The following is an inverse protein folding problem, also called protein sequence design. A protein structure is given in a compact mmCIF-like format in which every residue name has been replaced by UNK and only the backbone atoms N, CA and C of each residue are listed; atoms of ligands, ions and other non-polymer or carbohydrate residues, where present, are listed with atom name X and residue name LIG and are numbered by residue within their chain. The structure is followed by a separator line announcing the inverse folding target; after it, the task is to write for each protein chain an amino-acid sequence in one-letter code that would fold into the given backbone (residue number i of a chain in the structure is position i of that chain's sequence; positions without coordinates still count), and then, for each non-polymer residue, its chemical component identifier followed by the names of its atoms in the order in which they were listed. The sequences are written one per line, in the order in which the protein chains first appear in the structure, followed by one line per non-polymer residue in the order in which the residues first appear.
data_IF_554228754256
#
_entry.id   IF_554228754256
#
_cell.length_a   1.000
_cell.length_b   1.000
_cell.length_c   1.000
_cell.angle_alpha   90.00
_cell.angle_beta   90.00
_cell.angle_gamma   90.00
#
_symmetry.space_group_name_H-M   'P 1'
#
loop_
_entity.id
_entity.type
_entity.pdbx_description
1 polymer ?
#
# COMPACT_ATOMS: atom_id res chain seq x y z
N UNK A 1 77.44 -58.59 -11.67
CA UNK A 1 76.79 -57.37 -12.15
C UNK A 1 75.65 -57.00 -11.96
N UNK A 2 75.09 -56.27 -10.45
CA UNK A 2 73.90 -56.45 -9.67
C UNK A 2 72.92 -54.90 -10.72
N UNK A 3 72.18 -55.36 -11.20
CA UNK A 3 70.68 -54.17 -11.59
C UNK A 3 70.41 -53.85 -10.57
N UNK A 4 70.03 -52.65 -10.59
CA UNK A 4 69.43 -52.35 -9.03
C UNK A 4 67.85 -51.90 -9.99
N UNK A 5 66.95 -51.48 -9.74
CA UNK A 5 65.46 -51.33 -10.27
C UNK A 5 65.16 -50.38 -9.07
N UNK A 6 65.10 -49.08 -9.97
CA UNK A 6 64.46 -47.35 -9.45
C UNK A 6 63.33 -47.80 -9.09
N UNK A 7 62.39 -47.93 -8.81
CA UNK A 7 61.04 -47.62 -8.50
C UNK A 7 61.14 -46.12 -7.66
N UNK A 8 60.77 -45.39 -8.67
CA UNK A 8 60.26 -43.85 -8.03
C UNK A 8 58.61 -43.93 -8.40
N UNK A 9 57.83 -43.62 -6.95
CA UNK A 9 56.38 -43.87 -6.83
C UNK A 9 56.25 -42.22 -7.21
N UNK A 10 55.85 -42.04 -8.32
CA UNK A 10 55.03 -40.61 -8.58
C UNK A 10 54.00 -40.15 -7.54
N UNK A 11 54.09 -39.14 -6.93
CA UNK A 11 52.94 -38.87 -5.54
C UNK A 11 51.87 -37.86 -6.79
N UNK A 12 50.55 -37.85 -6.65
CA UNK A 12 49.55 -37.66 -6.88
C UNK A 12 49.74 -36.30 -7.07
N UNK A 13 49.03 -35.51 -7.59
CA UNK A 13 49.02 -33.79 -7.67
C UNK A 13 47.80 -33.45 -7.23
N UNK A 14 47.49 -33.17 -6.47
CA UNK A 14 46.21 -32.52 -6.26
C UNK A 14 45.74 -30.90 -5.96
N UNK A 15 45.22 -30.68 -6.85
CA UNK A 15 44.80 -29.66 -7.31
C UNK A 15 43.57 -29.21 -6.08
N UNK A 16 43.85 -28.46 -4.94
CA UNK A 16 43.03 -27.93 -3.99
C UNK A 16 42.32 -26.06 -4.60
N UNK A 17 40.97 -26.55 -5.09
CA UNK A 17 40.36 -25.15 -5.61
C UNK A 17 39.71 -24.41 -4.12
N UNK A 18 40.43 -23.22 -3.94
CA UNK A 18 39.98 -22.65 -3.35
C UNK A 18 38.48 -21.79 -3.12
N UNK A 19 37.66 -22.05 -2.61
CA UNK A 19 36.26 -21.67 -3.09
C UNK A 19 35.92 -20.50 -2.15
N UNK A 20 36.92 -19.56 -1.25
CA UNK A 20 37.17 -18.56 -0.78
C UNK A 20 36.43 -17.58 -1.74
N UNK A 21 36.85 -17.10 -3.25
CA UNK A 21 36.36 -16.00 -3.99
C UNK A 21 34.91 -16.65 -4.94
N UNK A 22 34.31 -17.36 -4.63
CA UNK A 22 32.66 -18.06 -4.56
C UNK A 22 31.88 -17.35 -4.08
N UNK A 23 32.27 -15.60 -3.58
CA UNK A 23 30.66 -14.86 -3.34
C UNK A 23 29.40 -15.08 -4.22
N UNK A 24 28.51 -15.73 -3.39
CA UNK A 24 27.20 -15.75 -3.74
C UNK A 24 26.68 -14.71 -4.20
N UNK A 25 26.92 -14.08 -5.42
CA UNK A 25 25.93 -12.56 -5.96
C UNK A 25 26.59 -12.77 -7.28
N UNK A 26 25.25 -13.35 -7.97
CA UNK A 26 24.57 -12.64 -8.88
C UNK A 26 22.99 -13.13 -8.52
N UNK A 27 22.12 -12.45 -8.03
CA UNK A 27 20.67 -13.11 -8.88
C UNK A 27 20.30 -13.14 -9.91
N UNK A 28 20.58 -14.13 -10.31
CA UNK A 28 20.21 -14.35 -12.34
C UNK A 28 19.05 -13.62 -12.26
N UNK A 29 19.49 -12.66 -13.39
CA UNK A 29 18.37 -11.62 -14.04
C UNK A 29 16.51 -12.98 -14.56
N UNK A 30 15.62 -12.15 -14.29
CA UNK A 30 14.75 -13.01 -14.82
C UNK A 30 14.31 -13.17 -16.15
N UNK A 31 15.47 -13.11 -16.92
CA UNK A 31 15.94 -13.60 -18.24
C UNK A 31 16.50 -14.41 -18.18
N UNK A 32 17.34 -14.38 -17.65
CA UNK A 32 19.13 -15.10 -17.89
C UNK A 32 18.23 -16.45 -16.65
N UNK A 33 17.09 -16.73 -15.98
CA UNK A 33 16.74 -17.46 -15.56
C UNK A 33 15.59 -18.29 -16.60
N UNK A 34 14.86 -17.97 -17.34
CA UNK A 34 14.04 -17.76 -18.50
C UNK A 34 14.85 -18.50 -19.61
N UNK A 35 15.97 -18.13 -20.06
CA UNK A 35 16.59 -18.71 -20.94
C UNK A 35 17.21 -20.14 -20.60
N UNK A 36 17.79 -20.21 -19.21
CA UNK A 36 18.47 -21.28 -18.77
C UNK A 36 17.55 -22.57 -18.66
N UNK A 37 16.15 -22.26 -18.27
CA UNK A 37 14.69 -23.34 -18.35
C UNK A 37 14.16 -23.67 -19.28
N UNK A 38 14.64 -22.57 -20.39
CA UNK A 38 14.19 -23.46 -21.71
C UNK A 38 14.97 -24.31 -22.53
N UNK A 39 14.07 -24.94 -23.12
CA UNK A 39 14.50 -26.18 -24.15
C UNK A 39 15.15 -25.86 -25.15
N UNK A 40 15.20 -24.52 -25.19
CA UNK A 40 15.87 -23.67 -26.31
C UNK A 40 17.25 -23.55 -26.22
N UNK A 41 18.14 -23.81 -26.91
CA UNK A 41 19.76 -23.66 -26.33
C UNK A 41 20.18 -22.44 -27.17
N UNK A 42 19.58 -21.93 -28.14
CA UNK A 42 19.80 -20.76 -29.07
C UNK A 42 19.40 -19.64 -27.93
N UNK A 43 18.80 -20.08 -27.24
CA UNK A 43 18.13 -18.61 -25.80
C UNK A 43 19.52 -18.44 -24.75
N UNK A 44 19.97 -19.44 -24.82
CA UNK A 44 21.47 -19.20 -23.77
C UNK A 44 22.63 -18.14 -24.26
N UNK A 45 22.64 -18.55 -25.49
CA UNK A 45 23.80 -17.51 -25.99
C UNK A 45 23.68 -15.99 -26.71
N UNK A 46 21.63 -15.98 -27.35
CA UNK A 46 21.26 -14.32 -27.73
C UNK A 46 21.21 -13.43 -26.73
N UNK A 47 21.82 -12.56 -26.89
CA UNK A 47 21.71 -11.49 -26.47
C UNK A 47 20.65 -11.08 -25.83
N UNK A 48 20.87 -10.31 -24.51
CA UNK A 48 19.08 -10.26 -23.79
C UNK A 48 18.44 -8.48 -24.56
N UNK A 49 17.22 -8.57 -24.88
CA UNK A 49 16.53 -7.84 -25.62
C UNK A 49 17.16 -5.86 -25.05
N UNK A 50 17.00 -5.38 -25.68
CA UNK A 50 17.55 -4.31 -25.27
C UNK A 50 16.23 -3.80 -24.09
N UNK A 51 16.50 -2.93 -23.04
CA UNK A 51 15.25 -2.33 -22.20
C UNK A 51 14.82 -1.34 -22.97
N UNK A 52 13.38 -1.54 -23.28
CA UNK A 52 12.71 -0.37 -24.21
C UNK A 52 13.00 0.92 -23.34
N UNK A 53 13.34 1.98 -24.00
CA UNK A 53 14.03 3.57 -24.02
C UNK A 53 12.98 4.07 -23.41
N UNK A 54 13.09 5.08 -22.44
CA UNK A 54 12.40 6.16 -21.96
C UNK A 54 11.25 6.41 -23.06
N UNK A 55 11.50 6.75 -23.99
CA UNK A 55 11.12 7.02 -24.88
C UNK A 55 9.69 6.25 -24.99
N UNK A 56 9.83 5.02 -26.00
CA UNK A 56 8.77 4.00 -25.90
C UNK A 56 8.27 3.83 -25.13
N UNK A 57 8.34 4.22 -23.58
CA UNK A 57 7.36 3.66 -22.64
C UNK A 57 6.55 4.86 -22.45
N UNK A 58 7.22 6.08 -22.61
CA UNK A 58 6.13 7.25 -22.95
C UNK A 58 5.12 7.17 -23.94
N UNK A 59 5.42 7.13 -25.17
CA UNK A 59 4.64 6.47 -26.50
C UNK A 59 3.90 5.39 -26.28
N UNK A 60 4.48 4.19 -25.43
CA UNK A 60 3.50 3.32 -25.10
C UNK A 60 2.50 3.49 -23.77
N UNK A 61 2.19 4.52 -23.15
CA UNK A 61 1.37 5.50 -22.20
C UNK A 61 0.77 6.09 -23.00
N UNK A 62 1.05 6.76 -23.65
CA UNK A 62 0.22 7.74 -24.88
C UNK A 62 -0.89 7.35 -25.29
N UNK A 63 -0.49 5.98 -26.12
CA UNK A 63 -1.47 5.12 -26.85
C UNK A 63 -2.59 4.18 -26.20
N UNK A 64 -1.97 3.98 -24.89
CA UNK A 64 -3.10 3.54 -24.23
C UNK A 64 -3.62 4.18 -23.68
N UNK A 65 -3.56 5.73 -23.57
CA UNK A 65 -4.49 6.54 -23.10
C UNK A 65 -5.27 6.70 -23.76
N UNK A 66 -5.03 6.98 -25.59
CA UNK A 66 -5.82 7.32 -26.77
C UNK A 66 -6.67 6.05 -26.88
N UNK A 67 -6.56 4.64 -26.27
CA UNK A 67 -7.30 3.76 -26.80
C UNK A 67 -8.38 3.43 -25.89
N UNK A 68 -8.31 4.46 -24.26
CA UNK A 68 -9.11 4.09 -23.37
C UNK A 68 -9.83 5.45 -23.64
N UNK A 69 -9.67 6.65 -24.55
CA UNK A 69 -10.56 7.83 -24.84
C UNK A 69 -11.20 7.16 -26.13
N UNK A 70 -10.77 6.51 -26.73
CA UNK A 70 -11.52 6.37 -28.31
C UNK A 70 -12.18 4.91 -27.70
N UNK A 71 -12.18 3.95 -26.72
CA UNK A 71 -13.12 3.06 -25.95
C UNK A 71 -14.16 3.50 -25.43
N UNK A 72 -14.22 4.64 -24.61
CA UNK A 72 -15.39 5.20 -23.55
C UNK A 72 -16.07 6.12 -24.97
N UNK A 73 -15.64 7.13 -26.02
CA UNK A 73 -16.19 7.43 -27.25
C UNK A 73 -17.08 6.22 -27.94
N UNK A 74 -16.22 4.78 -27.99
CA UNK A 74 -17.37 3.53 -28.74
C UNK A 74 -18.49 3.15 -27.98
N UNK A 75 -18.36 3.39 -26.53
CA UNK A 75 -18.99 2.74 -25.58
C UNK A 75 -19.90 3.91 -25.39
N UNK A 76 -19.87 4.76 -26.37
CA UNK A 76 -21.09 6.09 -25.92
C UNK A 76 -21.10 6.46 -24.82
N UNK A 77 -20.35 6.57 -23.73
CA UNK A 77 -20.30 7.04 -22.11
C UNK A 77 -20.57 8.87 -22.60
N UNK A 78 -19.75 9.42 -23.42
CA UNK A 78 -19.40 11.02 -23.68
C UNK A 78 -20.92 11.77 -24.72
N UNK A 79 -21.48 10.71 -25.16
CA UNK A 79 -22.59 10.90 -26.06
C UNK A 79 -23.62 10.91 -24.91
N UNK A 80 -23.79 9.78 -23.87
CA UNK A 80 -24.85 9.46 -23.04
C UNK A 80 -24.69 10.61 -22.18
N UNK A 81 -23.27 10.89 -21.29
CA UNK A 81 -23.28 12.20 -20.55
C UNK A 81 -23.64 13.67 -21.06
N UNK A 82 -23.48 13.89 -22.39
CA UNK A 82 -23.89 14.83 -23.20
C UNK A 82 -25.27 15.25 -23.30
N UNK A 83 -25.95 14.27 -23.02
CA UNK A 83 -27.70 14.38 -23.39
C UNK A 83 -27.94 14.41 -22.41
N UNK A 84 -27.55 13.76 -21.07
CA UNK A 84 -27.80 13.86 -20.02
C UNK A 84 -27.63 15.55 -19.36
N UNK A 85 -26.28 15.94 -19.76
CA UNK A 85 -25.93 17.65 -19.51
C UNK A 85 -26.86 17.97 -19.78
N UNK A 86 -27.51 17.88 -21.33
CA UNK A 86 -28.97 18.67 -22.06
C UNK A 86 -29.68 18.41 -21.42
N UNK A 87 -30.31 17.71 -20.76
CA UNK A 87 -31.90 17.61 -20.46
C UNK A 87 -31.84 18.06 -19.10
N UNK A 88 -30.49 18.64 -17.98
CA UNK A 88 -31.00 19.02 -16.95
C UNK A 88 -30.70 20.32 -17.21
N UNK A 89 -31.58 20.98 -16.10
CA UNK A 89 -31.86 22.29 -16.02
C UNK A 89 -30.34 22.68 -15.35
N UNK A 90 -30.41 24.51 -15.61
CA UNK A 90 -29.11 24.91 -15.52
C UNK A 90 -28.66 24.96 -13.99
N UNK A 91 -29.42 24.90 -12.97
CA UNK A 91 -28.73 24.23 -11.80
C UNK A 91 -28.49 23.17 -11.62
N UNK A 92 -28.75 22.02 -11.85
CA UNK A 92 -28.86 20.66 -11.54
C UNK A 92 -27.74 20.27 -12.40
N UNK A 93 -27.66 21.05 -14.04
CA UNK A 93 -26.49 21.36 -14.47
C UNK A 93 -25.25 21.46 -14.47
N UNK A 94 -25.12 22.67 -13.16
CA UNK A 94 -23.86 22.97 -12.91
C UNK A 94 -23.61 22.45 -11.81
N UNK A 95 -24.57 21.45 -10.47
CA UNK A 95 -24.03 20.58 -9.63
C UNK A 95 -23.23 19.33 -10.42
N UNK A 96 -24.55 19.11 -11.74
CA UNK A 96 -23.56 17.72 -12.03
C UNK A 96 -22.33 18.05 -12.59
N UNK A 97 -22.26 19.05 -13.07
CA UNK A 97 -20.56 19.18 -13.39
C UNK A 97 -19.61 19.82 -12.53
N UNK A 98 -20.01 19.91 -11.58
CA UNK A 98 -19.16 20.20 -9.96
C UNK A 98 -18.74 18.80 -9.43
N UNK A 99 -19.76 18.10 -10.07
CA UNK A 99 -19.59 16.41 -9.25
C UNK A 99 -18.61 15.57 -9.84
N UNK A 100 -19.15 16.09 -11.41
CA UNK A 100 -17.63 15.14 -12.39
C UNK A 100 -16.15 16.00 -12.39
N UNK A 101 -16.35 17.07 -12.30
CA UNK A 101 -15.17 17.36 -11.94
C UNK A 101 -14.19 17.09 -10.43
N UNK A 102 -15.14 17.05 -9.36
CA UNK A 102 -14.56 16.47 -8.16
C UNK A 102 -14.47 14.94 -8.79
N UNK A 103 -15.10 14.18 -9.61
CA UNK A 103 -14.73 12.75 -9.64
C UNK A 103 -13.34 12.96 -10.60
N UNK A 104 -13.32 13.39 -11.24
CA UNK A 104 -11.92 14.00 -12.15
C UNK A 104 -10.81 14.59 -11.23
N UNK A 105 -10.59 15.22 -9.66
CA UNK A 105 -9.63 15.20 -8.81
C UNK A 105 -9.48 16.32 -9.08
N UNK A 106 -10.47 17.51 -9.39
CA UNK A 106 -10.67 18.94 -9.31
C UNK A 106 -10.60 18.88 -7.47
N UNK A 107 -10.21 19.89 -7.13
CA UNK A 107 -10.20 19.61 -5.16
C UNK A 107 -11.41 20.91 -4.62
N UNK A 108 -11.76 20.20 -3.89
CA UNK A 108 -13.37 20.87 -3.70
C UNK A 108 -13.04 22.05 -2.81
N UNK A 109 -13.79 23.13 -3.74
CA UNK A 109 -13.35 24.57 -3.27
C UNK A 109 -14.26 24.31 -1.94
N UNK A 110 -13.78 25.51 -0.35
CA UNK A 110 -13.78 25.25 0.64
C UNK A 110 -15.51 25.80 0.84
N UNK A 111 -16.14 25.17 1.60
CA UNK A 111 -17.58 25.98 1.91
C UNK A 111 -17.29 27.48 2.57
N UNK A 112 -17.86 28.55 1.99
CA UNK A 112 -18.18 30.03 2.98
C UNK A 112 -17.69 30.18 4.04
N UNK A 113 -16.85 30.71 4.60
CA UNK A 113 -17.15 31.11 5.90
C UNK A 113 -18.08 31.72 6.40
N UNK A 114 -18.60 30.47 7.27
CA UNK A 114 -19.76 30.97 8.33
C UNK A 114 -19.75 31.17 9.47
N UNK A 115 -20.37 32.15 10.12
CA UNK A 115 -20.57 32.33 11.61
C UNK A 115 -20.49 31.27 12.53
N UNK A 116 -20.24 30.98 13.50
CA UNK A 116 -20.14 29.48 14.80
C UNK A 116 -21.13 29.21 15.12
N UNK A 117 -22.02 30.01 15.64
CA UNK A 117 -23.74 29.42 15.93
C UNK A 117 -24.30 29.40 14.69
N UNK A 118 -24.39 30.03 13.56
CA UNK A 118 -25.14 29.16 12.55
C UNK A 118 -24.91 28.21 11.83
N UNK A 119 -23.25 27.80 11.72
CA UNK A 119 -22.52 26.55 10.92
C UNK A 119 -23.00 25.32 12.36
N UNK A 120 -22.85 25.95 13.75
CA UNK A 120 -23.40 24.45 14.50
C UNK A 120 -24.75 24.41 14.49
N UNK A 121 -25.52 25.62 14.40
CA UNK A 121 -27.30 25.23 13.99
C UNK A 121 -27.49 24.24 12.98
N UNK A 122 -27.18 24.56 11.56
CA UNK A 122 -26.79 23.96 10.44
C UNK A 122 -26.38 22.62 10.55
N UNK A 123 -25.64 21.99 11.38
CA UNK A 123 -25.40 20.57 11.96
C UNK A 123 -26.17 20.20 12.83
N UNK A 124 -26.81 20.53 13.59
CA UNK A 124 -27.75 20.34 14.42
C UNK A 124 -29.00 19.92 13.83
N UNK A 125 -29.25 20.65 13.12
CA UNK A 125 -30.43 20.71 12.12
C UNK A 125 -30.48 19.76 11.00
N UNK A 126 -29.22 19.13 10.55
CA UNK A 126 -28.88 18.15 9.65
C UNK A 126 -28.78 16.68 10.67
N UNK A 127 -28.19 16.97 11.73
CA UNK A 127 -28.31 15.71 12.61
C UNK A 127 -29.95 15.38 12.88
N UNK A 128 -30.48 16.35 13.31
CA UNK A 128 -32.15 15.92 13.63
C UNK A 128 -33.28 15.96 12.40
N UNK A 129 -32.51 15.72 10.99
CA UNK A 129 -32.89 15.53 9.84
C UNK A 129 -32.81 13.87 9.56
N UNK A 130 -31.94 13.91 9.72
CA UNK A 130 -31.28 12.63 9.78
C UNK A 130 -31.71 11.53 11.06
N UNK A 131 -31.96 11.69 12.15
CA UNK A 131 -32.29 10.88 13.03
C UNK A 131 -33.84 10.89 12.66
N UNK A 132 -34.32 11.44 12.65
CA UNK A 132 -35.87 12.07 11.92
C UNK A 132 -36.30 10.56 10.72
N UNK A 133 -35.63 10.94 9.73
CA UNK A 133 -35.39 9.70 8.93
C UNK A 133 -35.07 8.49 9.00
N UNK A 134 -34.26 7.97 10.25
CA UNK A 134 -33.95 6.90 10.89
C UNK A 134 -35.16 6.92 11.24
N UNK A 135 -35.99 7.48 12.23
CA UNK A 135 -37.11 7.14 13.05
C UNK A 135 -37.73 6.66 12.36
N UNK A 136 -38.53 7.64 10.97
CA UNK A 136 -39.82 7.13 10.08
C UNK A 136 -39.40 6.23 9.09
N UNK A 137 -37.97 5.83 9.19
CA UNK A 137 -37.91 4.38 8.12
C UNK A 137 -37.75 2.83 9.78
N UNK A 138 -37.65 3.16 10.86
CA UNK A 138 -37.53 2.32 11.68
C UNK A 138 -39.32 2.03 11.57
N UNK A 139 -40.12 3.07 11.86
CA UNK A 139 -41.23 3.08 12.33
C UNK A 139 -42.40 2.34 11.07
N UNK A 140 -41.72 2.70 10.01
CA UNK A 140 -42.08 1.81 8.69
C UNK A 140 -41.64 0.29 8.48
N UNK A 141 -40.52 -0.30 9.44
CA UNK A 141 -39.90 -1.58 9.35
C UNK A 141 -38.90 -1.67 8.18
N UNK A 142 -38.31 -0.25 7.40
CA UNK A 142 -37.64 -0.68 6.34
C UNK A 142 -36.72 -0.60 6.40
N UNK A 143 -36.04 -0.10 8.11
CA UNK A 143 -34.54 0.53 8.58
C UNK A 143 -34.01 -0.86 8.56
N UNK A 144 -32.64 -1.11 7.27
CA UNK A 144 -31.80 -2.04 7.35
C UNK A 144 -30.11 -0.84 7.52
N UNK A 145 -29.49 -2.08 7.85
CA UNK A 145 -27.78 -1.45 8.05
C UNK A 145 -27.84 -0.41 6.76
N UNK A 146 -27.71 -0.24 5.69
CA UNK A 146 -27.84 0.07 4.19
C UNK A 146 -28.72 1.38 4.18
N UNK A 147 -29.85 1.16 4.36
CA UNK A 147 -30.46 2.14 4.51
C UNK A 147 -30.78 3.14 5.58
N UNK A 148 -30.20 2.68 6.58
CA UNK A 148 -29.69 4.05 7.61
C UNK A 148 -28.17 4.27 7.19
N UNK A 149 -27.42 3.70 6.40
CA UNK A 149 -26.03 4.39 6.03
C UNK A 149 -26.35 5.48 4.96
N UNK A 150 -27.52 5.11 4.15
CA UNK A 150 -27.71 5.91 2.73
C UNK A 150 -28.36 7.70 3.54
N UNK A 151 -29.35 7.09 4.39
CA UNK A 151 -30.17 8.02 5.09
C UNK A 151 -28.87 9.23 5.78
N UNK A 152 -28.07 8.44 6.63
CA UNK A 152 -27.30 8.95 7.36
C UNK A 152 -26.11 9.89 6.09
N UNK A 153 -26.15 9.38 4.94
CA UNK A 153 -25.22 9.80 3.88
C UNK A 153 -25.56 11.05 3.29
N UNK A 154 -27.10 10.97 2.95
CA UNK A 154 -27.56 11.84 2.66
C UNK A 154 -28.09 13.08 2.88
N UNK A 155 -28.23 13.00 4.54
CA UNK A 155 -28.34 14.27 5.55
C UNK A 155 -27.05 15.06 6.20
N UNK A 156 -26.00 14.27 6.52
CA UNK A 156 -24.93 14.14 6.93
C UNK A 156 -23.57 14.24 6.34
N UNK A 157 -23.73 13.75 4.89
CA UNK A 157 -22.32 13.66 4.23
C UNK A 157 -21.45 12.47 4.42
N UNK A 158 -21.11 12.03 5.39
CA UNK A 158 -20.63 10.75 5.62
C UNK A 158 -21.57 10.03 7.00
N UNK A 159 -20.92 8.77 7.27
CA UNK A 159 -21.88 7.73 8.09
C UNK A 159 -21.34 7.94 9.18
N UNK A 160 -21.80 7.52 10.45
CA UNK A 160 -21.48 7.10 11.76
C UNK A 160 -20.16 6.41 11.34
N UNK A 161 -19.83 4.83 10.87
CA UNK A 161 -18.36 4.91 10.59
C UNK A 161 -17.48 5.63 10.18
N UNK A 162 -17.79 6.55 9.58
CA UNK A 162 -16.74 7.57 8.72
C UNK A 162 -16.14 8.66 9.81
N UNK A 163 -17.33 9.04 10.69
CA UNK A 163 -17.52 10.01 11.60
C UNK A 163 -16.32 9.54 12.81
N UNK A 164 -16.39 8.44 13.24
CA UNK A 164 -15.38 7.47 14.11
C UNK A 164 -14.32 7.62 13.85
N UNK A 165 -13.63 7.66 12.53
CA UNK A 165 -12.54 7.26 11.80
C UNK A 165 -11.01 7.84 12.70
N UNK A 166 -12.10 9.16 13.16
CA UNK A 166 -10.97 10.46 14.24
C UNK A 166 -10.86 9.56 15.36
N UNK A 167 -11.91 8.93 15.62
CA UNK A 167 -11.87 8.65 17.05
C UNK A 167 -10.57 7.82 17.11
N UNK A 168 -10.18 6.81 16.40
CA UNK A 168 -8.85 6.09 16.57
C UNK A 168 -7.41 6.43 16.29
N UNK A 169 -7.71 7.98 16.83
CA UNK A 169 -6.30 8.44 17.09
C UNK A 169 -5.69 7.79 18.48
N UNK A 170 -4.31 7.05 18.26
CA UNK A 170 -3.70 6.25 19.28
C UNK A 170 -3.94 7.33 20.55
N UNK A 171 -4.57 6.64 21.47
CA UNK A 171 -4.67 7.46 22.96
C UNK A 171 -3.21 7.80 23.24
N UNK A 172 -3.05 9.02 23.82
CA UNK A 172 -1.94 9.58 23.93
C UNK A 172 -1.28 8.60 25.49
N UNK A 173 -0.14 7.80 25.36
CA UNK A 173 0.55 6.96 26.14
C UNK A 173 1.05 7.41 27.32
N UNK A 174 1.00 8.92 27.78
CA UNK A 174 1.33 9.92 28.56
C UNK A 174 3.16 9.35 28.07
N UNK A 175 4.23 10.18 29.30
CA UNK A 175 5.29 10.13 29.30
C UNK A 175 5.64 8.83 29.09
N UNK A 176 6.75 8.49 28.71
CA UNK A 176 7.28 7.40 28.05
C UNK A 176 8.29 7.10 29.31
N UNK A 177 8.03 6.18 30.28
CA UNK A 177 8.73 5.84 31.90
C UNK A 177 9.61 4.90 31.56
N UNK A 178 11.00 5.46 30.72
CA UNK A 178 11.95 4.27 30.69
C UNK A 178 12.23 2.99 30.13
N UNK A 179 13.41 2.63 30.77
CA UNK A 179 13.83 0.78 30.15
C UNK A 179 12.53 0.25 31.04
N UNK A 180 11.36 -0.20 30.37
CA UNK A 180 10.25 -1.63 31.31
C UNK A 180 9.33 -1.58 30.60
N UNK A 181 8.53 -2.51 31.74
CA UNK A 181 7.11 -2.68 31.19
C UNK A 181 6.21 -2.17 32.31
N UNK A 182 5.92 -0.97 32.85
CA UNK A 182 4.79 -0.99 33.93
C UNK A 182 3.58 -1.39 33.95
N UNK A 183 2.95 -2.15 34.51
CA UNK A 183 1.99 -2.49 34.68
C UNK A 183 1.66 -3.02 36.30
N UNK A 184 0.50 -3.09 36.42
CA UNK A 184 -0.17 -3.49 37.90
C UNK A 184 0.72 -2.60 38.90
N UNK A 185 0.97 -1.21 38.36
CA UNK A 185 1.72 -0.77 39.84
C UNK A 185 3.11 -1.11 39.68
N UNK A 186 3.38 -2.09 38.85
CA UNK A 186 5.05 -2.82 39.05
C UNK A 186 5.43 -2.34 38.01
N UNK A 187 6.91 -2.00 38.03
CA UNK A 187 8.09 -1.83 36.41
C UNK A 187 8.52 -3.48 36.55
N UNK A 188 8.26 -4.02 35.49
CA UNK A 188 9.07 -5.04 34.55
C UNK A 188 9.96 -4.69 34.01
N UNK A 189 11.14 -5.03 34.65
CA UNK A 189 12.54 -5.10 33.75
C UNK A 189 13.00 -6.34 33.54
N UNK A 190 13.29 -6.34 32.48
CA UNK A 190 14.00 -7.72 31.75
C UNK A 190 15.26 -7.74 31.95
N UNK A 191 15.33 -8.95 32.46
CA UNK A 191 17.07 -9.42 33.01
C UNK A 191 18.47 -9.00 32.21
N UNK A 192 18.13 -9.29 31.24
CA UNK A 192 19.15 -8.51 29.73
C UNK A 192 19.15 -7.22 29.84
N UNK A 193 18.51 -6.32 30.68
CA UNK A 193 18.70 -5.02 30.37
C UNK A 193 19.29 -4.42 32.03
N UNK A 194 18.67 -5.31 33.42
CA UNK A 194 19.78 -5.70 34.47
C UNK A 194 21.07 -5.69 34.17
N UNK A 195 21.33 -6.41 33.36
CA UNK A 195 22.81 -7.06 32.96
C UNK A 195 23.13 -6.19 32.46
N UNK A 196 23.08 -5.07 31.63
CA UNK A 196 23.69 -4.45 30.58
C UNK A 196 23.39 -2.74 31.79
N UNK A 197 23.26 -2.83 32.62
CA UNK A 197 23.27 -1.58 33.38
C UNK A 197 24.18 -1.99 34.67
N UNK A 198 24.17 -3.28 35.03
CA UNK A 198 24.95 -3.60 36.43
C UNK A 198 26.47 -4.01 35.79
N UNK A 199 26.85 -3.46 34.53
CA UNK A 199 28.29 -3.59 34.02
C UNK A 199 28.79 -5.22 34.13
N UNK A 200 28.05 -6.08 33.90
CA UNK A 200 28.55 -7.53 33.59
C UNK A 200 29.14 -7.23 32.31
N UNK A 201 30.16 -7.27 31.70
CA UNK A 201 30.69 -7.93 30.51
C UNK A 201 30.12 -8.86 29.64
N UNK A 202 29.46 -9.10 29.23
CA UNK A 202 28.52 -10.21 28.56
C UNK A 202 29.39 -9.89 27.18
N UNK A 203 30.10 -11.23 27.14
CA UNK A 203 30.77 -11.37 25.63
C UNK A 203 29.72 -11.27 24.79
N UNK A 204 29.91 -10.22 23.27
CA UNK A 204 29.57 -9.84 22.41
C UNK A 204 28.74 -11.25 21.49
N UNK A 205 28.06 -12.02 21.66
CA UNK A 205 27.19 -12.64 20.82
C UNK A 205 26.41 -11.72 19.79
N UNK A 206 27.64 -11.75 19.06
CA UNK A 206 26.64 -11.55 17.21
C UNK A 206 25.66 -11.74 17.19
N UNK A 207 24.62 -11.02 17.60
CA UNK A 207 23.01 -11.59 17.80
C UNK A 207 22.59 -11.33 15.99
N UNK A 208 22.41 -12.42 15.24
CA UNK A 208 21.64 -12.77 14.23
C UNK A 208 20.25 -11.90 13.85
N UNK A 209 20.10 -11.14 13.15
CA UNK A 209 19.41 -9.84 13.04
C UNK A 209 18.01 -10.65 12.81
N UNK A 210 17.06 -10.51 13.59
CA UNK A 210 15.64 -11.16 13.77
C UNK A 210 14.89 -9.88 12.43
N UNK A 211 14.49 -10.78 11.15
CA UNK A 211 14.05 -10.19 10.19
C UNK A 211 12.43 -9.97 10.94
N UNK A 212 12.28 -8.53 10.68
CA UNK A 212 11.01 -7.97 11.33
C UNK A 212 10.48 -8.58 9.78
N UNK A 213 9.40 -9.42 9.86
CA UNK A 213 7.95 -9.51 9.09
C UNK A 213 7.19 -8.17 9.01
N UNK A 214 8.02 -7.45 7.77
CA UNK A 214 6.40 -6.62 6.91
C UNK A 214 5.62 -7.23 6.66
N UNK A 215 4.76 -6.37 7.44
CA UNK A 215 3.63 -6.77 7.19
C UNK A 215 2.96 -6.52 5.78
N UNK A 216 2.16 -6.58 4.79
CA UNK A 216 1.95 -6.34 3.30
C UNK A 216 0.71 -5.36 3.64
N UNK A 217 0.29 -4.30 3.07
CA UNK A 217 -0.45 -3.40 2.91
C UNK A 217 -0.15 -3.89 1.64
#
# INVERSE_FOLDING_TARGET
MSVKANCSKRAPEVVVFDAAGLSAKTQNSKHEYKAFMSSKIAKITAKAPKPRSKEERKEDKADRQNDRELKDLLEGKVMIEKLHESQLSGKERHKYNTEKLKRLGMKVHKKEKMPANMYFASQRNREERAQKAIKDANDRGVLTASVKRELERAHLGRTSSEANKHKFKPKDRGPNAGPGKFKDGVLHISKSHIDRVGGSKSHSRVGKGSKSRKSRR
#
